data_IF_595205796187
#
_entry.id   IF_595205796187
#
_cell.length_a   1.000
_cell.length_b   1.000
_cell.length_c   1.000
_cell.angle_alpha   90.00
_cell.angle_beta   90.00
_cell.angle_gamma   90.00
#
_symmetry.space_group_name_H-M   'P 1'
#
loop_
_entity.id
_entity.type
_entity.pdbx_description
1 polymer ?
#
# COMPACT_ATOMS: atom_id res chain seq x y z
N UNK A 1 -10.85 13.12 -24.71
CA UNK A 1 -10.62 14.07 -23.44
C UNK A 1 -11.49 13.25 -22.32
N UNK A 2 -10.83 12.06 -22.00
CA UNK A 2 -11.51 10.97 -20.94
C UNK A 2 -11.78 12.36 -19.58
N UNK A 3 -13.34 12.31 -19.38
CA UNK A 3 -13.69 13.04 -18.22
C UNK A 3 -13.70 11.83 -16.98
N UNK A 4 -11.97 12.00 -16.27
CA UNK A 4 -11.97 11.22 -15.02
C UNK A 4 -13.36 11.65 -14.09
N UNK A 5 -13.97 10.18 -13.96
CA UNK A 5 -15.58 10.75 -13.59
C UNK A 5 -15.01 10.25 -12.25
N UNK A 6 -15.52 11.32 -10.98
CA UNK A 6 -14.89 11.29 -9.47
C UNK A 6 -16.95 10.60 -9.16
N UNK A 7 -16.10 9.57 -8.26
CA UNK A 7 -17.22 8.93 -7.41
C UNK A 7 -17.82 9.51 -6.42
N UNK A 8 -18.81 9.21 -5.95
CA UNK A 8 -19.51 9.87 -4.86
C UNK A 8 -20.35 9.08 -3.81
N UNK A 9 -20.23 9.17 -2.50
CA UNK A 9 -20.93 8.36 -1.38
C UNK A 9 -21.90 9.00 -0.81
N UNK A 10 -23.11 8.67 -0.32
CA UNK A 10 -24.02 9.39 0.74
C UNK A 10 -23.11 8.70 2.08
N UNK A 11 -22.66 9.57 3.14
CA UNK A 11 -22.72 8.80 4.42
C UNK A 11 -22.81 10.39 5.41
N UNK A 12 -22.37 9.59 6.77
CA UNK A 12 -22.81 10.44 7.60
C UNK A 12 -21.13 10.55 9.09
N UNK A 13 -21.00 11.92 9.05
CA UNK A 13 -19.93 11.37 10.04
C UNK A 13 -19.73 11.26 11.68
N UNK A 14 -19.61 10.33 11.64
CA UNK A 14 -19.35 9.92 13.25
C UNK A 14 -18.37 10.46 14.17
N UNK A 15 -17.54 11.15 13.39
CA UNK A 15 -17.01 12.00 14.39
C UNK A 15 -15.17 11.89 13.99
N UNK A 16 -13.87 12.16 14.97
CA UNK A 16 -13.32 11.50 14.97
C UNK A 16 -12.18 11.72 16.16
N UNK A 17 -10.98 10.83 15.98
CA UNK A 17 -10.27 10.13 17.79
C UNK A 17 -8.75 10.03 17.17
N UNK A 18 -8.14 10.56 18.16
CA UNK A 18 -6.84 10.66 18.20
C UNK A 18 -6.42 9.25 18.15
N UNK A 19 -5.43 8.93 16.73
CA UNK A 19 -4.55 7.10 16.72
C UNK A 19 -2.88 7.79 17.28
N UNK A 20 -2.67 7.14 18.68
CA UNK A 20 -1.00 7.39 19.22
C UNK A 20 -0.32 6.58 17.14
N UNK A 21 0.96 7.40 16.99
CA UNK A 21 1.68 6.74 15.97
C UNK A 21 2.18 5.32 15.97
N UNK A 22 2.73 4.70 17.03
CA UNK A 22 2.88 3.39 17.28
C UNK A 22 2.01 2.45 17.33
N UNK A 23 0.59 2.99 17.34
CA UNK A 23 -0.44 2.26 16.51
C UNK A 23 -0.71 2.51 15.30
N UNK A 24 0.09 2.90 14.40
CA UNK A 24 -0.16 2.96 12.71
C UNK A 24 0.94 2.02 12.29
N UNK A 25 1.50 0.84 13.06
CA UNK A 25 2.56 0.12 12.26
C UNK A 25 1.35 -1.39 11.55
N UNK A 26 2.17 -1.75 10.68
CA UNK A 26 1.30 -2.78 9.79
C UNK A 26 0.33 -4.09 10.01
N UNK A 27 0.90 -4.09 11.93
CA UNK A 27 0.74 -5.46 12.90
C UNK A 27 -0.39 -4.22 13.92
N UNK A 28 -0.27 -3.20 13.90
CA UNK A 28 -1.84 -2.32 15.30
C UNK A 28 -2.25 -1.65 14.37
N UNK A 29 -2.43 -1.14 13.22
CA UNK A 29 -3.37 -0.26 12.44
C UNK A 29 -4.32 -0.79 12.04
N UNK A 30 -4.76 -2.19 11.81
CA UNK A 30 -6.04 -2.51 11.46
C UNK A 30 -6.98 -2.82 12.89
N UNK A 31 -6.11 -3.24 14.12
CA UNK A 31 -6.52 -3.15 15.35
C UNK A 31 -7.07 -1.76 15.25
N UNK A 32 -6.06 -0.77 15.37
CA UNK A 32 -6.32 0.55 16.09
C UNK A 32 -7.69 1.39 15.24
N UNK A 33 -7.87 0.79 14.16
CA UNK A 33 -8.74 1.76 13.05
C UNK A 33 -10.22 1.11 13.50
N UNK A 34 -10.09 0.01 13.72
CA UNK A 34 -11.30 -0.86 14.21
C UNK A 34 -12.11 -0.77 15.49
N UNK A 35 -10.91 0.09 16.50
CA UNK A 35 -11.82 0.29 17.50
C UNK A 35 -11.97 1.23 17.76
N UNK A 36 -11.41 2.57 17.03
CA UNK A 36 -12.05 4.06 16.72
C UNK A 36 -13.86 3.49 16.15
N UNK A 37 -13.64 3.09 15.29
CA UNK A 37 -14.59 2.49 14.62
C UNK A 37 -16.41 2.23 15.32
N UNK A 38 -15.67 0.80 15.98
CA UNK A 38 -16.51 0.51 17.43
C UNK A 38 -16.73 1.76 18.38
N UNK A 39 -15.67 2.50 18.42
CA UNK A 39 -16.17 3.27 19.77
C UNK A 39 -16.77 4.90 19.06
N UNK A 40 -17.07 4.82 17.84
CA UNK A 40 -17.30 6.69 17.76
C UNK A 40 -18.97 5.83 17.11
N UNK A 41 -18.76 4.40 16.47
CA UNK A 41 -20.23 3.95 15.80
C UNK A 41 -21.22 3.54 17.22
N UNK A 42 -20.56 3.07 18.18
CA UNK A 42 -21.60 2.49 19.18
C UNK A 42 -22.24 3.72 20.61
N UNK A 43 -21.07 4.92 20.54
CA UNK A 43 -21.66 5.50 21.22
C UNK A 43 -21.10 5.72 22.85
N UNK A 44 -20.20 4.82 23.24
CA UNK A 44 -20.15 4.07 24.05
C UNK A 44 -18.76 4.83 25.02
N UNK A 45 -19.30 6.54 24.40
CA UNK A 45 -18.94 7.64 25.28
C UNK A 45 -19.98 8.64 25.45
N UNK A 46 -20.48 8.22 27.13
CA UNK A 46 -21.04 9.01 27.65
C UNK A 46 -21.05 10.91 27.26
N UNK A 47 -20.40 11.26 26.19
CA UNK A 47 -19.67 12.51 25.80
C UNK A 47 -20.04 12.77 24.14
N UNK A 48 -20.89 11.92 23.74
CA UNK A 48 -21.50 11.99 22.31
C UNK A 48 -21.68 13.38 21.84
N UNK A 49 -21.72 14.36 22.64
CA UNK A 49 -22.17 15.81 22.25
C UNK A 49 -21.30 16.72 22.11
N UNK A 50 -19.45 16.07 22.39
CA UNK A 50 -18.72 16.91 22.55
C UNK A 50 -17.58 16.64 21.58
N UNK A 51 -17.98 15.33 20.96
CA UNK A 51 -16.91 14.90 19.51
C UNK A 51 -17.40 15.61 18.47
N UNK A 52 -16.59 16.87 18.39
CA UNK A 52 -16.56 17.47 16.74
C UNK A 52 -17.02 16.45 15.71
N UNK A 53 -17.92 16.92 15.06
CA UNK A 53 -18.52 16.26 13.46
C UNK A 53 -18.51 16.97 12.30
N UNK A 54 -18.20 16.39 11.24
CA UNK A 54 -18.49 17.28 9.86
C UNK A 54 -19.81 17.14 9.96
N UNK A 55 -20.93 18.28 9.14
CA UNK A 55 -21.77 18.66 9.01
C UNK A 55 -22.79 18.31 9.89
N UNK A 56 -21.96 18.62 11.58
CA UNK A 56 -23.50 18.68 12.30
C UNK A 56 -24.25 16.98 12.65
N UNK A 57 -23.46 16.12 11.98
CA UNK A 57 -24.30 14.76 12.01
C UNK A 57 -25.37 15.08 10.98
N UNK A 58 -25.85 15.74 10.12
CA UNK A 58 -26.28 15.67 8.61
C UNK A 58 -25.36 14.58 8.15
N UNK A 59 -26.24 14.39 6.79
CA UNK A 59 -26.06 13.59 5.71
C UNK A 59 -24.90 14.48 4.72
N UNK A 60 -23.86 14.01 4.88
CA UNK A 60 -22.81 14.53 3.45
C UNK A 60 -22.56 13.65 2.21
N UNK A 61 -21.87 14.36 1.06
CA UNK A 61 -21.29 13.81 0.02
C UNK A 61 -20.02 13.57 -0.05
N UNK A 62 -19.60 12.13 0.43
CA UNK A 62 -17.86 12.10 0.18
C UNK A 62 -17.78 11.88 -1.57
N UNK A 63 -17.22 12.74 -2.10
CA UNK A 63 -16.64 12.46 -3.34
C UNK A 63 -15.05 12.40 -3.31
N UNK A 64 -14.94 11.26 -3.87
CA UNK A 64 -13.48 10.46 -4.34
C UNK A 64 -12.86 11.39 -5.81
N UNK A 65 -12.13 12.13 -5.84
CA UNK A 65 -11.66 12.08 -6.85
C UNK A 65 -10.09 11.80 -7.08
N UNK A 66 -9.19 11.83 -8.50
CA UNK A 66 -8.09 11.37 -8.75
C UNK A 66 -7.09 11.64 -7.35
N UNK A 67 -7.28 13.30 -6.33
CA UNK A 67 -6.07 13.12 -6.10
C UNK A 67 -6.78 13.63 -4.29
N UNK A 68 -8.07 13.29 -4.27
CA UNK A 68 -8.27 14.03 -3.16
C UNK A 68 -9.92 13.08 -2.65
N UNK A 69 -10.07 13.03 -1.11
CA UNK A 69 -11.27 12.75 -0.80
C UNK A 69 -12.22 14.19 -0.13
N UNK A 70 -13.10 14.33 -0.70
CA UNK A 70 -13.57 15.54 -0.38
C UNK A 70 -14.67 15.03 0.35
N UNK A 71 -15.49 16.01 1.53
CA UNK A 71 -16.65 15.67 1.71
C UNK A 71 -17.17 17.48 1.71
N UNK A 72 -18.62 17.06 1.22
CA UNK A 72 -19.64 18.02 0.53
C UNK A 72 -20.39 17.89 1.55
N UNK A 73 -21.04 19.63 2.23
CA UNK A 73 -22.72 19.38 2.55
C UNK A 73 -23.74 18.81 0.90
N UNK A 74 -24.76 18.31 1.41
CA UNK A 74 -25.52 17.25 0.55
C UNK A 74 -26.63 18.70 0.16
N UNK A 75 -26.74 19.65 1.11
CA UNK A 75 -27.74 20.30 0.23
C UNK A 75 -27.36 21.58 -0.28
N UNK A 76 -25.73 21.88 -0.14
CA UNK A 76 -25.48 23.21 -0.53
C UNK A 76 -24.13 23.02 -1.85
N UNK A 77 -23.82 21.93 -1.72
CA UNK A 77 -22.52 21.16 -2.45
C UNK A 77 -21.44 21.77 -1.98
N UNK A 78 -21.17 22.64 -0.45
CA UNK A 78 -20.01 23.17 -0.47
C UNK A 78 -19.14 22.04 0.26
N UNK A 79 -17.86 22.66 -0.47
CA UNK A 79 -16.95 21.36 0.08
C UNK A 79 -16.41 22.02 1.61
N UNK A 80 -16.94 21.10 2.78
CA UNK A 80 -16.64 21.23 4.15
C UNK A 80 -14.85 20.67 4.55
N UNK A 81 -14.78 19.96 3.72
CA UNK A 81 -12.90 18.88 4.07
C UNK A 81 -12.27 18.23 2.79
N UNK A 82 -11.24 18.84 2.39
CA UNK A 82 -10.86 18.30 1.47
C UNK A 82 -9.35 17.58 2.05
N UNK A 83 -9.36 16.20 2.26
CA UNK A 83 -7.98 15.21 2.21
C UNK A 83 -7.52 14.79 1.14
N UNK A 84 -5.99 15.44 1.06
CA UNK A 84 -5.53 14.47 -0.44
C UNK A 84 -5.48 13.08 0.14
N UNK A 85 -5.18 12.54 -1.00
CA UNK A 85 -5.09 10.47 -0.95
C UNK A 85 -3.99 10.42 -0.58
N UNK A 86 -2.74 10.70 -1.35
CA UNK A 86 -1.81 10.14 -0.97
C UNK A 86 -1.36 10.51 0.51
N UNK A 87 -1.72 11.52 1.57
CA UNK A 87 -1.36 11.88 2.87
C UNK A 87 -2.68 10.52 3.73
N UNK A 88 -3.36 10.39 3.19
CA UNK A 88 -4.01 8.94 4.29
C UNK A 88 -2.61 7.87 4.54
N UNK A 89 -2.82 7.95 5.94
CA UNK A 89 -1.71 6.87 6.17
C UNK A 89 -2.37 5.55 6.02
N UNK A 90 -4.34 5.17 6.66
CA UNK A 90 -4.30 3.67 6.56
C UNK A 90 -5.51 4.07 6.10
N UNK A 91 -6.74 3.10 5.80
CA UNK A 91 -7.93 3.22 5.92
C UNK A 91 -8.98 1.91 6.45
N UNK A 92 -10.16 1.49 6.86
CA UNK A 92 -10.51 0.64 7.25
C UNK A 92 -12.03 0.40 7.08
N UNK A 93 -12.45 -0.53 7.10
CA UNK A 93 -14.54 -1.45 7.12
C UNK A 93 -14.28 -2.10 8.60
N UNK A 94 -15.30 -1.31 9.30
CA UNK A 94 -16.26 -1.83 10.37
C UNK A 94 -16.43 -3.29 9.96
N UNK A 95 -15.96 -4.30 11.20
CA UNK A 95 -16.41 -5.82 11.00
C UNK A 95 -17.23 -5.75 11.59
N UNK A 96 -18.35 -5.45 12.38
CA UNK A 96 -19.72 -5.76 12.47
C UNK A 96 -20.86 -5.65 12.09
N UNK A 97 -20.83 -4.51 11.11
CA UNK A 97 -21.92 -3.81 10.14
C UNK A 97 -21.58 -4.39 8.67
N UNK A 98 -19.89 -3.78 8.21
CA UNK A 98 -19.55 -3.34 6.69
C UNK A 98 -19.88 -2.21 6.57
N UNK A 99 -21.02 -1.36 7.02
CA UNK A 99 -21.02 -0.32 6.72
C UNK A 99 -20.48 1.06 7.08
N UNK A 100 -19.56 0.98 8.30
CA UNK A 100 -18.84 2.04 8.84
C UNK A 100 -17.46 1.66 8.08
N UNK A 101 -17.09 3.15 7.36
CA UNK A 101 -15.70 3.56 6.78
C UNK A 101 -15.12 4.11 7.47
N UNK A 102 -13.84 3.64 7.87
CA UNK A 102 -12.69 5.16 8.58
C UNK A 102 -11.54 5.24 7.64
N UNK A 103 -10.58 6.27 7.59
CA UNK A 103 -9.43 6.65 7.29
C UNK A 103 -8.23 7.37 8.24
N UNK A 104 -7.71 7.17 8.22
CA UNK A 104 -6.12 7.69 9.23
C UNK A 104 -5.49 8.76 7.99
N UNK A 105 -5.61 9.89 8.97
CA UNK A 105 -4.71 11.39 8.42
C UNK A 105 -4.01 12.04 9.82
N UNK A 106 -2.90 12.74 8.80
CA UNK A 106 -2.38 13.71 9.82
C UNK A 106 -2.79 14.62 9.58
N UNK A 107 -3.71 15.18 11.35
CA UNK A 107 -4.12 16.99 11.13
C UNK A 107 -3.00 17.39 11.13
N UNK A 108 -3.47 19.21 10.50
CA UNK A 108 -2.61 20.00 9.94
C UNK A 108 -2.24 20.75 10.75
N UNK A 109 -2.73 21.35 12.09
CA UNK A 109 -2.85 22.25 12.90
C UNK A 109 -1.89 21.46 14.21
N UNK A 110 -2.62 20.14 14.53
CA UNK A 110 -2.45 19.60 16.02
C UNK A 110 -1.08 18.61 15.29
N UNK A 111 -0.43 18.33 14.10
CA UNK A 111 0.03 17.16 14.19
C UNK A 111 0.34 15.66 14.54
N UNK A 112 -1.10 15.48 15.16
CA UNK A 112 -1.26 14.52 15.29
C UNK A 112 -2.56 13.44 14.30
N UNK A 113 -2.13 12.17 14.52
CA UNK A 113 -3.10 11.34 13.68
C UNK A 113 -4.17 10.97 13.70
N UNK A 114 -5.55 11.33 13.07
CA UNK A 114 -6.93 11.40 13.26
C UNK A 114 -7.31 10.61 12.38
N UNK A 115 -8.22 9.75 13.25
CA UNK A 115 -9.06 8.09 12.45
C UNK A 115 -10.42 9.36 12.21
N UNK A 116 -10.95 9.49 11.12
CA UNK A 116 -12.16 10.21 10.65
C UNK A 116 -13.12 8.65 10.45
N UNK A 117 -14.37 8.65 11.18
CA UNK A 117 -14.99 7.66 11.19
C UNK A 117 -16.97 7.95 10.20
N UNK A 118 -17.31 7.18 9.10
CA UNK A 118 -18.38 7.73 8.64
C UNK A 118 -18.74 6.51 8.61
N UNK A 119 -20.58 6.34 8.39
CA UNK A 119 -21.19 5.76 8.39
C UNK A 119 -21.56 5.66 6.50
N UNK A 120 -21.83 4.81 6.24
CA UNK A 120 -22.20 5.04 4.76
C UNK A 120 -23.66 4.04 4.46
N UNK A 121 -24.23 4.89 3.37
CA UNK A 121 -25.38 4.08 2.68
C UNK A 121 -24.72 2.67 1.97
N UNK A 122 -23.85 2.69 1.36
CA UNK A 122 -23.56 1.76 0.56
C UNK A 122 -22.54 0.84 1.85
N UNK A 123 -22.30 -0.22 0.59
CA UNK A 123 -20.92 -0.97 1.74
C UNK A 123 -19.69 0.32 1.59
N UNK A 124 -19.56 0.12 2.89
CA UNK A 124 -18.09 0.84 2.89
C UNK A 124 -16.85 0.40 2.32
N UNK A 125 -17.16 -0.77 2.12
CA UNK A 125 -15.80 -1.63 1.09
C UNK A 125 -15.62 -1.47 -0.26
N UNK A 126 -16.87 -0.32 -0.75
CA UNK A 126 -16.86 0.07 -2.21
C UNK A 126 -16.26 1.19 -2.40
N UNK A 127 -16.06 1.54 -0.86
CA UNK A 127 -15.08 3.01 -0.79
C UNK A 127 -13.93 2.55 -0.36
N UNK A 128 -13.57 1.69 0.25
CA UNK A 128 -12.36 1.39 0.49
C UNK A 128 -11.56 0.89 -1.11
N UNK A 129 -12.26 -0.01 -2.10
CA UNK A 129 -12.15 -0.18 -3.24
C UNK A 129 -11.54 0.79 -4.11
N UNK A 130 -12.12 1.97 -4.17
CA UNK A 130 -12.67 2.86 -5.05
C UNK A 130 -11.26 3.76 -4.74
N UNK A 131 -10.93 3.93 -2.93
CA UNK A 131 -9.40 4.66 -2.62
C UNK A 131 -8.54 3.39 -3.46
N UNK A 132 -8.84 2.00 -3.24
CA UNK A 132 -7.44 1.30 -3.80
C UNK A 132 -6.99 1.39 -4.85
N UNK A 133 -7.98 2.03 -5.87
CA UNK A 133 -8.13 1.65 -7.48
C UNK A 133 -7.28 3.04 -7.37
N UNK A 134 -7.83 4.32 -6.84
CA UNK A 134 -7.27 5.20 -7.12
C UNK A 134 -5.84 5.80 -7.13
N UNK A 135 -5.17 5.17 -5.48
CA UNK A 135 -4.13 5.00 -4.97
C UNK A 135 -2.87 4.24 -6.05
N UNK A 136 -3.61 3.12 -6.65
CA UNK A 136 -3.03 1.62 -7.52
C UNK A 136 -2.71 3.05 -9.14
N UNK A 137 -3.70 4.06 -9.58
CA UNK A 137 -3.09 5.12 -10.66
C UNK A 137 -1.93 6.06 -10.21
N UNK A 138 -2.18 6.78 -8.78
CA UNK A 138 -1.37 7.39 -8.43
C UNK A 138 0.16 7.07 -8.07
N UNK A 139 -0.19 5.80 -8.15
CA UNK A 139 1.79 5.09 -8.08
C UNK A 139 2.03 5.02 -9.47
N UNK A 140 1.07 4.54 -10.49
CA UNK A 140 1.47 4.24 -11.75
C UNK A 140 2.21 5.75 -12.48
N UNK A 141 1.41 7.19 -12.53
CA UNK A 141 1.43 8.23 -12.41
C UNK A 141 2.65 9.01 -12.32
N UNK A 142 3.33 8.17 -11.31
CA UNK A 142 4.55 8.87 -10.46
C UNK A 142 5.34 7.64 -11.29
N UNK A 143 5.02 7.04 -11.70
CA UNK A 143 6.08 6.54 -12.44
C UNK A 143 6.36 6.51 -13.81
N UNK A 144 5.59 6.99 -14.73
CA UNK A 144 5.46 7.57 -15.83
C UNK A 144 6.16 9.16 -15.81
N UNK A 145 5.87 10.07 -14.55
CA UNK A 145 6.53 11.61 -14.74
C UNK A 145 8.02 11.28 -14.68
N UNK A 146 9.00 10.11 -13.81
CA UNK A 146 9.95 9.19 -13.74
C UNK A 146 10.78 9.29 -15.27
N UNK A 147 9.95 8.55 -16.33
CA UNK A 147 10.11 8.06 -17.62
C UNK A 147 10.20 9.44 -18.25
N UNK A 148 9.55 10.46 -18.59
CA UNK A 148 10.06 11.29 -18.70
C UNK A 148 10.78 12.38 -18.56
N UNK A 149 11.45 12.10 -17.61
CA UNK A 149 12.60 13.19 -17.57
C UNK A 149 14.13 12.57 -17.89
N UNK A 150 14.00 11.61 -18.76
CA UNK A 150 15.19 10.77 -19.10
C UNK A 150 15.10 10.35 -20.92
N UNK A 151 13.74 11.02 -21.61
CA UNK A 151 13.86 10.85 -22.96
C UNK A 151 13.18 12.43 -23.53
N UNK A 152 13.99 13.26 -23.49
CA UNK A 152 14.21 14.13 -24.52
C UNK A 152 15.08 13.46 -26.08
N UNK A 153 14.10 12.80 -26.49
CA UNK A 153 14.59 12.37 -28.27
C UNK A 153 13.24 11.63 -28.83
N UNK A 154 13.11 11.95 -29.96
CA UNK A 154 12.49 11.25 -31.47
C UNK A 154 11.25 10.31 -31.07
N UNK A 155 10.18 10.95 -31.76
CA UNK A 155 9.20 10.77 -32.94
C UNK A 155 8.82 9.43 -32.66
N UNK A 156 7.47 9.22 -33.04
CA UNK A 156 6.73 8.62 -33.64
C UNK A 156 6.97 6.90 -34.35
N UNK A 157 6.09 5.99 -34.05
CA UNK A 157 5.10 5.32 -35.12
C UNK A 157 3.59 4.75 -34.13
N UNK A 158 3.27 4.93 -35.06
CA UNK A 158 1.34 4.10 -34.97
C UNK A 158 2.02 2.77 -36.06
N UNK A 159 1.77 1.45 -35.36
CA UNK A 159 1.39 0.24 -36.17
C UNK A 159 0.67 -0.24 -34.40
N UNK A 160 -0.61 -1.11 -35.66
CA UNK A 160 -1.86 -2.05 -35.13
C UNK A 160 -1.56 -3.37 -34.93
N UNK A 161 -1.61 -3.95 -34.24
CA UNK A 161 -1.59 -5.16 -33.85
C UNK A 161 -2.31 -5.53 -32.41
N UNK A 162 -3.40 -6.98 -32.46
CA UNK A 162 -3.70 -7.54 -31.67
C UNK A 162 -3.58 -7.69 -30.80
N UNK A 163 -4.31 -8.30 -29.74
CA UNK A 163 -4.03 -8.31 -27.83
C UNK A 163 -3.31 -9.46 -27.84
N UNK A 164 -1.70 -8.67 -27.23
CA UNK A 164 -0.81 -9.38 -27.02
C UNK A 164 -0.63 -10.00 -25.50
N UNK A 165 -0.54 -11.03 -25.21
CA UNK A 165 -0.83 -11.72 -23.91
C UNK A 165 -0.21 -10.56 -22.91
N UNK A 166 -1.27 -9.99 -22.04
CA UNK A 166 -0.92 -9.03 -21.04
C UNK A 166 -0.16 -9.04 -20.10
N UNK A 167 1.23 -8.46 -20.68
CA UNK A 167 2.36 -8.81 -19.72
C UNK A 167 2.16 -8.37 -18.49
N UNK A 168 2.25 -9.73 -17.66
CA UNK A 168 2.05 -8.54 -15.79
C UNK A 168 2.91 -7.79 -15.79
N UNK A 169 2.83 -6.66 -15.13
CA UNK A 169 3.42 -5.55 -14.10
C UNK A 169 4.83 -6.22 -13.58
N UNK A 170 6.07 -6.62 -14.09
CA UNK A 170 6.79 -6.75 -13.05
C UNK A 170 7.99 -5.54 -12.77
N UNK A 171 8.32 -5.82 -11.88
CA UNK A 171 9.24 -4.66 -11.22
C UNK A 171 10.59 -5.52 -10.85
N UNK A 172 11.40 -5.22 -11.49
CA UNK A 172 12.72 -5.18 -11.70
C UNK A 172 13.61 -4.58 -10.31
N UNK A 173 14.53 -5.20 -9.54
CA UNK A 173 14.98 -4.67 -8.39
C UNK A 173 16.70 -5.36 -8.94
N UNK A 174 17.62 -4.16 -9.11
CA UNK A 174 19.04 -4.86 -8.94
C UNK A 174 19.98 -5.32 -7.75
N UNK A 175 20.91 -6.02 -7.39
CA UNK A 175 21.09 -6.70 -6.74
C UNK A 175 22.07 -7.60 -6.58
N UNK A 176 22.84 -8.11 -5.71
CA UNK A 176 23.55 -9.47 -5.40
C UNK A 176 23.15 -10.65 -4.73
N UNK A 177 23.03 -11.89 -5.70
CA UNK A 177 22.77 -13.04 -5.00
C UNK A 177 24.08 -13.86 -4.18
N UNK A 178 23.88 -13.76 -3.49
CA UNK A 178 24.65 -14.66 -2.53
C UNK A 178 24.75 -16.50 -2.43
N UNK A 179 23.75 -16.82 -2.85
CA UNK A 179 23.02 -18.44 -3.30
C UNK A 179 21.71 -18.74 -2.58
N UNK A 180 21.72 -20.16 -2.08
CA UNK A 180 20.30 -20.88 -1.83
C UNK A 180 21.20 -21.84 -0.34
N UNK A 181 20.50 -21.86 0.66
CA UNK A 181 20.92 -22.29 1.85
C UNK A 181 19.46 -23.07 2.09
N UNK A 182 19.29 -25.19 2.63
CA UNK A 182 18.43 -25.24 2.96
C UNK A 182 18.25 -24.57 4.66
N UNK A 183 16.85 -24.51 4.76
CA UNK A 183 16.49 -24.62 6.11
C UNK A 183 15.63 -25.42 7.09
N UNK A 184 15.66 -25.57 7.83
CA UNK A 184 14.78 -26.75 8.83
C UNK A 184 13.41 -26.67 8.55
N UNK A 185 12.53 -25.12 8.17
CA UNK A 185 10.88 -24.91 8.19
C UNK A 185 10.88 -23.60 7.35
N UNK A 186 9.86 -23.87 6.71
CA UNK A 186 9.69 -22.93 5.48
C UNK A 186 8.94 -21.46 5.91
N UNK A 187 8.73 -21.59 7.24
CA UNK A 187 8.11 -20.39 7.60
C UNK A 187 9.38 -19.65 9.34
N UNK A 188 8.75 -18.85 9.59
CA UNK A 188 9.60 -17.92 10.96
C UNK A 188 10.63 -16.86 10.31
N UNK A 189 10.85 -15.86 10.83
CA UNK A 189 11.56 -14.39 10.45
C UNK A 189 12.93 -14.98 11.31
N UNK A 190 12.83 -15.59 12.07
CA UNK A 190 14.18 -16.40 13.01
C UNK A 190 14.90 -16.93 12.19
N UNK A 191 14.30 -18.07 11.35
CA UNK A 191 14.83 -19.26 10.11
C UNK A 191 15.32 -18.47 9.10
N UNK A 192 14.51 -17.61 8.80
CA UNK A 192 15.28 -16.30 7.55
C UNK A 192 16.83 -15.68 7.92
N UNK A 193 16.45 -15.10 9.35
CA UNK A 193 17.88 -14.16 9.52
C UNK A 193 18.90 -15.28 9.90
N UNK A 194 18.86 -16.40 9.93
CA UNK A 194 20.15 -17.27 10.25
C UNK A 194 20.36 -18.06 8.88
N UNK A 195 19.34 -18.02 8.10
CA UNK A 195 19.71 -18.80 7.12
C UNK A 195 20.52 -17.33 6.23
N UNK A 196 19.73 -16.30 6.18
CA UNK A 196 20.94 -15.11 5.61
C UNK A 196 22.10 -14.59 5.96
N UNK A 197 22.22 -15.18 7.59
CA UNK A 197 23.68 -15.18 8.57
C UNK A 197 24.47 -16.12 7.89
N UNK A 198 24.30 -17.40 7.47
CA UNK A 198 24.99 -18.44 6.82
C UNK A 198 25.64 -17.98 6.03
N UNK A 199 24.81 -17.43 4.72
CA UNK A 199 24.69 -17.61 3.32
C UNK A 199 25.93 -16.12 3.48
N UNK A 200 25.81 -15.02 4.42
CA UNK A 200 26.85 -14.28 4.39
C UNK A 200 27.99 -14.47 4.85
N UNK A 201 28.38 -15.57 5.77
CA UNK A 201 29.62 -15.53 6.33
C UNK A 201 30.08 -16.67 5.87
N UNK A 202 29.52 -17.38 5.13
CA UNK A 202 30.24 -18.82 4.08
C UNK A 202 30.22 -18.31 3.15
N UNK A 203 29.46 -17.11 2.67
CA UNK A 203 30.09 -17.04 0.95
C UNK A 203 30.83 -15.14 0.78
N UNK A 204 32.16 -15.62 0.49
CA UNK A 204 33.02 -14.47 0.18
C UNK A 204 32.28 -13.76 -0.94
N UNK A 205 32.52 -12.24 -0.91
CA UNK A 205 31.67 -11.16 -1.20
C UNK A 205 32.37 -10.71 -2.82
N UNK A 206 33.47 -11.43 -3.39
CA UNK A 206 33.68 -11.55 -4.69
C UNK A 206 33.08 -13.16 -5.65
N UNK A 207 32.25 -13.60 -4.84
CA UNK A 207 31.57 -14.90 -5.05
C UNK A 207 29.98 -14.29 -5.44
N UNK A 208 29.71 -13.09 -5.18
CA UNK A 208 28.46 -12.68 -5.25
C UNK A 208 27.79 -12.05 -6.64
N UNK A 209 27.18 -12.75 -7.13
CA UNK A 209 26.62 -12.52 -8.24
C UNK A 209 25.19 -11.33 -8.65
N UNK A 210 25.73 -10.35 -9.29
CA UNK A 210 25.17 -9.12 -9.79
C UNK A 210 23.58 -9.67 -10.96
N UNK A 211 22.22 -9.87 -9.92
CA UNK A 211 20.84 -10.09 -10.46
C UNK A 211 20.46 -9.06 -10.98
N UNK A 212 18.98 -9.06 -11.31
CA UNK A 212 17.61 -8.48 -11.53
C UNK A 212 17.14 -9.51 -11.52
N UNK A 213 16.42 -9.08 -9.97
CA UNK A 213 14.96 -10.00 -9.57
C UNK A 213 13.56 -9.15 -10.55
N UNK A 214 13.23 -9.79 -11.39
CA UNK A 214 11.95 -9.61 -12.17
C UNK A 214 10.57 -9.90 -10.86
N UNK A 215 9.86 -9.35 -10.04
CA UNK A 215 8.72 -9.71 -9.55
C UNK A 215 7.57 -9.11 -9.95
N UNK A 216 6.57 -10.45 -10.66
CA UNK A 216 5.01 -10.42 -10.79
C UNK A 216 4.35 -10.71 -10.03
N UNK A 217 3.01 -10.62 -10.01
CA UNK A 217 1.84 -11.05 -9.17
C UNK A 217 2.41 -12.74 -9.07
N UNK A 218 2.34 -13.22 -10.31
CA UNK A 218 2.26 -14.57 -10.13
C UNK A 218 3.83 -15.54 -10.24
N UNK A 219 4.50 -14.62 -10.82
CA UNK A 219 6.59 -14.74 -10.96
C UNK A 219 7.60 -14.20 -10.57
N UNK A 220 8.39 -14.51 -9.83
CA UNK A 220 9.72 -13.78 -9.36
C UNK A 220 10.69 -14.82 -10.21
N UNK A 221 11.45 -14.10 -10.85
CA UNK A 221 12.43 -14.73 -11.74
C UNK A 221 13.58 -13.77 -11.58
N UNK A 222 14.65 -14.59 -11.28
CA UNK A 222 16.21 -14.62 -11.19
C UNK A 222 16.82 -14.24 -12.19
N UNK A 223 17.78 -13.04 -12.55
CA UNK A 223 18.43 -13.68 -14.00
C UNK A 223 19.95 -12.59 -14.01
N UNK A 224 20.73 -13.34 -13.95
CA UNK A 224 22.28 -12.57 -13.24
C UNK A 224 22.13 -11.89 -14.59
N UNK A 225 23.21 -10.48 -14.71
CA UNK A 225 23.37 -9.20 -15.39
C UNK A 225 23.78 -9.63 -16.87
N UNK A 226 24.45 -10.75 -17.36
CA UNK A 226 24.50 -10.95 -18.27
C UNK A 226 23.77 -12.00 -19.36
N UNK A 227 22.53 -12.04 -18.26
CA UNK A 227 21.65 -12.29 -19.19
C UNK A 227 20.70 -13.87 -18.87
N UNK A 228 21.66 -14.52 -18.26
CA UNK A 228 21.40 -15.98 -17.22
C UNK A 228 20.28 -16.29 -16.53
N UNK A 229 19.30 -16.92 -16.74
CA UNK A 229 17.94 -17.35 -15.52
C UNK A 229 18.79 -18.05 -14.88
N UNK A 230 18.98 -17.40 -13.68
CA UNK A 230 18.90 -18.09 -12.52
C UNK A 230 17.87 -19.29 -11.72
N UNK A 231 16.64 -18.51 -11.43
CA UNK A 231 15.57 -18.87 -11.10
C UNK A 231 14.65 -18.50 -11.52
N UNK A 232 13.51 -19.60 -11.03
CA UNK A 232 12.06 -18.83 -11.84
C UNK A 232 10.67 -19.42 -10.08
N UNK A 233 10.45 -18.89 -9.59
CA UNK A 233 9.57 -19.09 -8.55
C UNK A 233 8.13 -18.74 -8.63
N UNK A 234 7.10 -19.46 -8.81
CA UNK A 234 5.73 -18.84 -8.71
C UNK A 234 5.40 -18.38 -7.57
N UNK A 235 4.55 -17.31 -7.56
CA UNK A 235 3.95 -16.76 -6.14
C UNK A 235 3.08 -17.60 -5.45
N UNK A 236 2.56 -18.44 -6.40
CA UNK A 236 1.17 -18.90 -5.57
C UNK A 236 2.39 -20.43 -4.87
N UNK A 237 3.49 -21.04 -4.97
CA UNK A 237 4.12 -21.75 -3.70
C UNK A 237 4.64 -21.26 -2.99
N UNK A 238 5.14 -20.03 -3.51
CA UNK A 238 6.09 -19.51 -2.14
C UNK A 238 5.30 -19.39 -0.65
N UNK A 239 6.21 -19.95 -0.02
CA UNK A 239 5.75 -20.38 1.21
C UNK A 239 5.86 -19.57 2.58
N UNK A 240 6.70 -18.35 2.01
CA UNK A 240 7.54 -17.62 3.21
C UNK A 240 8.31 -16.27 2.44
N UNK A 241 7.92 -15.47 2.46
CA UNK A 241 9.04 -14.22 2.14
C UNK A 241 9.69 -13.12 3.10
N UNK A 242 10.92 -12.84 2.98
CA UNK A 242 11.26 -11.76 4.69
C UNK A 242 12.39 -11.52 4.00
N UNK A 243 12.08 -10.58 5.16
CA UNK A 243 14.16 -9.17 4.80
C UNK A 243 15.27 -9.63 6.01
N UNK A 244 16.06 -9.82 5.97
CA UNK A 244 17.24 -9.97 6.80
C UNK A 244 17.28 -8.82 7.81
N UNK A 245 18.00 -8.69 8.63
CA UNK A 245 17.76 -8.25 10.02
C UNK A 245 19.07 -6.64 9.86
N UNK A 246 19.96 -7.22 8.72
CA UNK A 246 20.90 -6.04 9.04
C UNK A 246 20.93 -5.50 7.55
N UNK A 247 20.37 -4.21 7.71
CA UNK A 247 20.25 -2.81 7.40
C UNK A 247 21.61 -2.37 6.46
N UNK A 248 22.69 -2.86 6.52
CA UNK A 248 24.02 -2.41 5.89
C UNK A 248 24.09 -2.62 4.65
N UNK A 249 23.55 -3.50 4.31
CA UNK A 249 23.17 -3.71 2.55
C UNK A 249 22.12 -2.92 1.92
N UNK A 250 21.26 -2.11 2.81
CA UNK A 250 20.30 -1.57 2.29
C UNK A 250 20.39 -0.39 1.94
N UNK A 251 20.60 0.04 0.78
CA UNK A 251 21.01 1.73 0.16
C UNK A 251 19.14 1.83 0.05
N UNK A 252 19.17 3.01 0.67
CA UNK A 252 17.66 3.55 0.56
C UNK A 252 16.84 3.08 1.74
N UNK A 253 16.48 3.53 2.52
CA UNK A 253 15.28 3.11 3.79
C UNK A 253 14.20 4.09 3.56
N UNK A 254 13.73 4.88 2.67
CA UNK A 254 13.12 5.71 1.88
C UNK A 254 11.58 5.23 0.76
N UNK A 255 11.13 4.06 0.97
CA UNK A 255 9.86 3.94 0.38
C UNK A 255 8.61 3.45 0.92
N UNK A 256 8.03 4.00 2.16
CA UNK A 256 6.87 3.49 3.07
C UNK A 256 5.92 4.00 1.73
N UNK A 257 5.14 2.77 1.39
CA UNK A 257 3.67 3.16 0.97
C UNK A 257 2.55 1.79 1.20
N UNK A 258 1.87 2.17 1.74
CA UNK A 258 1.24 0.82 2.02
C UNK A 258 -0.02 -0.05 1.43
N UNK A 259 0.25 -0.23 0.65
CA UNK A 259 -0.75 -0.25 -0.89
C UNK A 259 -0.64 -1.32 -1.67
N UNK A 260 1.04 -1.78 -1.62
CA UNK A 260 1.35 -3.71 -2.14
C UNK A 260 2.30 -4.21 -0.88
N UNK A 261 2.17 -5.17 -0.74
CA UNK A 261 2.99 -6.42 0.13
C UNK A 261 4.05 -6.07 -0.28
N UNK A 262 4.83 -5.79 0.93
CA UNK A 262 6.47 -6.36 1.09
C UNK A 262 7.02 -6.40 -0.40
N UNK A 263 7.78 -5.39 -0.82
CA UNK A 263 9.14 -5.47 -1.93
C UNK A 263 9.42 -4.41 -1.80
N UNK A 264 10.45 -4.58 -0.51
CA UNK A 264 12.07 -3.74 -1.23
C UNK A 264 12.62 -3.96 -0.30
N UNK A 265 14.21 -4.83 -0.95
CA UNK A 265 15.19 -4.68 -0.33
C UNK A 265 15.61 -5.47 1.03
N UNK A 266 16.82 -6.35 0.28
CA UNK A 266 17.31 -7.45 -0.19
C UNK A 266 17.97 -8.34 0.69
N UNK A 267 18.01 -9.63 0.76
CA UNK A 267 18.49 -10.77 0.84
C UNK A 267 17.20 -12.10 0.60
N UNK A 268 17.20 -12.28 -0.84
CA UNK A 268 15.84 -13.42 -0.24
C UNK A 268 16.59 -14.41 -0.29
N UNK A 269 16.43 -15.42 0.84
CA UNK A 269 16.00 -16.57 1.19
C UNK A 269 14.75 -17.66 0.41
N UNK A 270 14.83 -17.57 -0.63
CA UNK A 270 13.31 -18.69 -1.41
C UNK A 270 13.52 -19.67 -0.77
N UNK A 271 12.99 -19.86 0.12
CA UNK A 271 12.15 -21.74 0.31
C UNK A 271 11.10 -22.14 -0.13
N UNK A 272 11.63 -22.86 -1.25
CA UNK A 272 10.33 -23.77 -1.93
C UNK A 272 10.58 -24.92 -1.03
N UNK A 273 9.42 -25.58 -1.24
CA UNK A 273 8.94 -26.84 -0.68
C UNK A 273 9.00 -27.95 -2.02
#
# INVERSE_FOLDING_TARGET
MLVLQSVRFAVRSLGWTEIAEENLTPERSSRAVNQAIMDLSTGRNDFMEKVAKWGDGKELIMELDSHNLKLRDADSDTVLHSQPIHQIRVWGVGRNNGRDFAYVARDRSTRKFMCHVFRCDTPASTIANALRDICKRLMQERRSNVRQQFTSSSAAALTDSFPTPMEEPKKVIRCHFLGVTQVPKATGIEILNEAVDRLVAQVQTDRWILVDVSISPSTIIITEVGGSKIAECRVRFLSFLGIGRDAKYVRDPFAFCNCCLSVFCLLMTVVCK
#
